data_IF_899691120771
#
_entry.id   IF_899691120771
#
_cell.length_a   1.000
_cell.length_b   1.000
_cell.length_c   1.000
_cell.angle_alpha   90.00
_cell.angle_beta   90.00
_cell.angle_gamma   90.00
#
_symmetry.space_group_name_H-M   'P 1'
#
loop_
_entity.id
_entity.type
_entity.pdbx_description
1 polymer ?
#
# COMPACT_ATOMS: atom_id res chain seq x y z
N UNK A 1 8.58 -50.00 15.18
CA UNK A 1 9.92 -48.03 15.28
C UNK A 1 9.51 -48.17 14.31
N UNK A 2 9.01 -46.88 14.62
CA UNK A 2 9.46 -45.89 13.20
C UNK A 2 10.19 -44.44 13.19
N UNK A 3 11.11 -44.52 12.91
CA UNK A 3 12.03 -43.41 12.91
C UNK A 3 11.51 -41.99 11.71
N UNK A 4 11.15 -40.97 12.61
CA UNK A 4 10.59 -39.86 12.43
C UNK A 4 12.32 -38.96 11.73
N UNK A 5 12.53 -38.83 10.66
CA UNK A 5 13.81 -38.20 10.51
C UNK A 5 13.62 -36.69 10.37
N UNK A 6 13.29 -35.85 11.60
CA UNK A 6 13.20 -34.35 11.59
C UNK A 6 14.60 -33.85 10.68
N UNK A 7 14.48 -33.11 9.79
CA UNK A 7 15.52 -32.31 8.83
C UNK A 7 15.42 -30.51 9.18
N UNK A 8 16.12 -30.44 10.12
CA UNK A 8 16.25 -29.24 10.51
C UNK A 8 17.23 -28.65 10.07
N UNK A 9 16.81 -27.62 8.97
CA UNK A 9 17.49 -26.07 7.81
C UNK A 9 18.00 -25.65 9.25
N UNK A 10 19.16 -25.40 9.53
CA UNK A 10 19.97 -24.25 10.42
C UNK A 10 20.64 -23.52 9.41
N UNK A 11 19.80 -22.05 9.07
CA UNK A 11 20.58 -21.37 8.64
C UNK A 11 21.58 -20.32 9.53
N UNK A 12 23.04 -20.59 9.18
CA UNK A 12 24.12 -20.17 9.83
C UNK A 12 24.10 -18.91 9.14
N UNK A 13 23.91 -17.51 10.37
CA UNK A 13 24.22 -16.42 9.82
C UNK A 13 25.59 -16.32 10.45
N UNK A 14 26.64 -15.50 9.99
CA UNK A 14 27.86 -15.29 10.60
C UNK A 14 27.79 -14.27 11.53
N UNK A 15 28.16 -15.20 12.77
CA UNK A 15 28.63 -14.72 14.20
C UNK A 15 29.90 -14.67 14.29
N UNK A 16 29.92 -12.94 13.90
CA UNK A 16 31.46 -12.13 14.45
C UNK A 16 30.88 -10.92 14.82
N UNK A 17 30.35 -10.94 15.95
CA UNK A 17 29.96 -9.32 16.95
C UNK A 17 31.10 -9.22 17.68
N UNK A 18 32.39 -8.78 18.03
CA UNK A 18 33.51 -8.61 18.87
C UNK A 18 32.52 -7.27 19.68
N UNK A 19 33.06 -6.78 20.97
CA UNK A 19 32.81 -6.14 21.65
C UNK A 19 32.10 -4.40 21.70
N UNK A 20 31.30 -3.71 21.86
CA UNK A 20 30.76 -2.99 21.94
C UNK A 20 31.33 -1.43 21.63
N UNK A 21 31.21 -1.22 20.45
CA UNK A 21 30.96 0.73 20.15
C UNK A 21 29.76 1.03 20.66
N UNK A 22 29.67 1.82 21.20
CA UNK A 22 28.09 2.67 21.50
C UNK A 22 27.30 2.50 20.73
N UNK A 23 26.13 1.55 20.94
CA UNK A 23 25.19 1.21 20.08
C UNK A 23 24.65 2.66 19.72
N UNK A 24 25.05 2.80 18.16
CA UNK A 24 24.37 3.88 17.46
C UNK A 24 23.22 3.05 16.92
N UNK A 25 22.41 3.58 18.18
CA UNK A 25 20.39 3.57 17.80
C UNK A 25 20.40 3.97 16.77
N UNK A 26 19.72 3.54 15.84
CA UNK A 26 18.79 4.39 14.52
C UNK A 26 20.11 4.73 13.38
N UNK A 27 20.65 4.13 13.02
CA UNK A 27 22.07 4.30 12.04
C UNK A 27 21.41 3.11 11.07
N UNK A 28 21.63 3.20 9.80
CA UNK A 28 21.06 2.50 8.49
C UNK A 28 22.01 2.76 7.32
N UNK A 29 22.56 1.92 7.51
CA UNK A 29 23.95 2.25 5.87
C UNK A 29 23.88 1.27 5.28
N UNK A 30 23.02 0.22 5.21
CA UNK A 30 23.30 -0.80 4.34
C UNK A 30 22.71 -0.22 2.83
N UNK A 31 22.92 -0.64 1.84
CA UNK A 31 23.33 -0.53 0.36
C UNK A 31 22.81 -1.20 -0.62
N UNK A 32 22.09 -0.93 -1.56
CA UNK A 32 21.68 -1.89 -2.43
C UNK A 32 21.73 -1.47 -3.81
N UNK A 33 22.79 -2.07 -5.26
CA UNK A 33 22.58 -1.47 -6.41
C UNK A 33 21.18 -0.98 -7.16
N UNK A 34 20.78 -0.36 -7.41
CA UNK A 34 19.36 0.09 -8.15
C UNK A 34 18.73 0.65 -7.06
N UNK A 35 19.17 1.28 -5.77
CA UNK A 35 18.17 2.02 -5.15
C UNK A 35 18.68 3.49 -4.98
N UNK A 36 17.93 4.35 -4.88
CA UNK A 36 19.04 5.97 -4.35
C UNK A 36 19.96 5.39 -3.49
N UNK A 37 20.79 6.44 -3.66
CA UNK A 37 22.19 6.31 -2.87
C UNK A 37 21.97 7.42 -1.14
N UNK A 38 20.64 7.54 -0.82
CA UNK A 38 19.74 8.61 0.30
C UNK A 38 19.07 7.17 0.56
N UNK A 39 18.86 6.25 0.32
CA UNK A 39 18.19 4.91 0.41
C UNK A 39 19.11 4.08 1.30
N UNK A 40 18.23 3.09 2.75
CA UNK A 40 19.11 2.15 2.93
C UNK A 40 17.92 0.94 3.14
N UNK A 41 18.06 0.06 4.04
CA UNK A 41 17.54 -1.39 4.48
C UNK A 41 17.69 -1.88 5.83
N UNK A 42 17.26 -2.27 6.43
CA UNK A 42 17.17 -3.11 8.40
C UNK A 42 16.90 -3.96 8.35
N UNK A 43 17.25 -5.13 9.03
CA UNK A 43 15.92 -5.72 9.60
C UNK A 43 14.79 -5.32 10.54
N UNK A 44 13.30 -5.96 10.59
CA UNK A 44 12.56 -5.25 11.70
C UNK A 44 12.90 -5.08 13.46
N UNK A 45 13.81 -6.13 13.99
CA UNK A 45 14.25 -5.59 14.87
C UNK A 45 15.02 -4.57 15.26
N UNK A 46 16.01 -4.37 14.35
CA UNK A 46 16.86 -2.92 14.27
C UNK A 46 15.88 -1.35 13.99
N UNK A 47 15.06 -2.18 13.53
CA UNK A 47 13.38 -0.50 13.45
C UNK A 47 12.88 -0.24 14.91
N UNK A 48 12.66 -2.00 15.19
CA UNK A 48 11.56 -1.34 16.45
C UNK A 48 12.66 -1.07 17.85
N UNK A 49 13.78 -1.65 17.96
CA UNK A 49 14.63 -1.13 18.75
C UNK A 49 15.40 0.20 18.70
N UNK A 50 15.24 1.13 17.37
CA UNK A 50 15.23 2.57 17.18
C UNK A 50 14.24 3.11 17.51
N UNK A 51 12.79 2.75 17.28
CA UNK A 51 11.67 3.50 17.79
C UNK A 51 11.38 3.08 19.21
N UNK A 52 11.68 2.17 19.85
CA UNK A 52 11.56 1.86 21.06
C UNK A 52 12.42 3.10 21.93
N UNK A 53 13.58 3.38 21.59
CA UNK A 53 14.45 4.28 21.94
C UNK A 53 13.91 5.84 21.97
N UNK A 54 13.02 6.25 21.03
CA UNK A 54 12.29 7.61 20.96
C UNK A 54 11.27 8.02 22.37
N UNK A 55 11.84 8.28 23.27
CA UNK A 55 10.88 8.69 24.27
C UNK A 55 9.83 9.81 23.95
N UNK A 56 8.40 9.38 24.69
CA UNK A 56 7.13 9.91 24.10
C UNK A 56 7.56 11.47 25.13
N UNK A 57 6.74 12.63 24.09
CA UNK A 57 6.92 13.58 24.55
C UNK A 57 5.53 14.32 25.09
N UNK A 58 4.75 14.07 26.12
CA UNK A 58 3.64 14.43 26.64
C UNK A 58 2.87 15.67 26.21
N UNK A 59 4.08 16.57 26.41
CA UNK A 59 3.50 18.30 25.53
C UNK A 59 2.86 18.13 24.52
N UNK A 60 3.51 17.75 23.54
CA UNK A 60 3.30 17.03 22.20
C UNK A 60 1.93 16.14 21.93
N UNK A 61 2.27 15.11 22.84
CA UNK A 61 1.07 13.96 22.85
C UNK A 61 -0.27 15.13 23.36
N UNK A 62 -0.15 15.81 24.10
CA UNK A 62 -1.23 16.63 24.92
C UNK A 62 -1.93 17.68 23.66
N UNK A 63 -1.17 18.41 23.15
CA UNK A 63 -1.57 19.61 22.29
C UNK A 63 -2.25 18.61 20.55
N UNK A 64 -1.25 17.66 20.36
CA UNK A 64 -1.49 16.84 19.66
C UNK A 64 -3.28 16.54 19.71
N UNK A 65 -3.82 15.77 20.89
CA UNK A 65 -4.71 15.26 21.07
C UNK A 65 -5.69 16.53 21.12
N UNK A 66 -5.61 17.48 21.70
CA UNK A 66 -6.53 18.90 21.47
C UNK A 66 -6.46 19.69 20.27
N UNK A 67 -5.99 18.91 19.48
CA UNK A 67 -6.08 19.48 17.87
C UNK A 67 -7.27 18.29 17.30
N UNK A 68 -6.36 17.40 17.44
CA UNK A 68 -7.64 15.87 16.85
C UNK A 68 -9.09 16.60 17.09
N UNK A 69 -8.73 16.70 19.16
CA UNK A 69 -10.62 16.67 19.09
C UNK A 69 -11.29 17.80 18.42
N UNK A 70 -10.75 19.16 18.55
CA UNK A 70 -10.84 20.68 17.54
C UNK A 70 -11.15 20.24 16.01
N UNK A 71 -10.64 19.20 15.73
CA UNK A 71 -10.85 18.84 14.13
C UNK A 71 -11.84 17.89 14.02
N UNK A 72 -12.15 17.34 14.71
CA UNK A 72 -13.52 16.40 14.90
C UNK A 72 -14.83 17.00 14.34
N UNK A 73 -14.99 18.08 14.69
CA UNK A 73 -16.22 19.05 14.11
C UNK A 73 -16.10 19.13 12.61
N UNK A 74 -15.20 19.01 12.11
CA UNK A 74 -15.21 18.94 10.44
C UNK A 74 -15.37 17.83 9.60
N UNK A 75 -15.44 17.15 10.49
CA UNK A 75 -15.75 15.67 9.92
C UNK A 75 -17.48 14.80 9.79
N UNK A 76 -17.27 15.10 8.35
CA UNK A 76 -19.00 15.71 8.02
C UNK A 76 -19.15 14.46 8.20
N UNK A 77 -18.65 13.04 8.17
CA UNK A 77 -19.71 11.30 8.46
C UNK A 77 -19.79 11.06 9.71
N UNK A 78 -19.61 12.07 10.81
CA UNK A 78 -19.17 11.75 12.03
C UNK A 78 -20.14 10.91 12.85
N UNK A 79 -21.80 11.31 12.36
CA UNK A 79 -22.72 10.60 12.69
C UNK A 79 -22.75 9.35 12.04
N UNK A 80 -22.87 9.42 10.81
CA UNK A 80 -22.67 8.07 10.16
C UNK A 80 -22.29 6.74 10.35
N UNK A 81 -20.89 7.24 11.07
CA UNK A 81 -19.88 6.38 10.91
C UNK A 81 -20.39 5.35 12.56
N UNK A 82 -20.71 6.46 13.66
CA UNK A 82 -21.31 6.11 14.97
C UNK A 82 -22.20 4.81 14.74
N UNK A 83 -23.34 4.92 14.07
CA UNK A 83 -24.09 3.85 13.61
C UNK A 83 -25.26 3.93 11.98
N UNK A 84 -24.73 3.17 11.34
CA UNK A 84 -24.54 2.67 9.95
C UNK A 84 -25.44 1.42 9.54
N UNK A 85 -26.82 1.26 8.75
CA UNK A 85 -27.55 0.15 8.42
C UNK A 85 -26.36 -0.15 6.77
N UNK A 86 -26.84 -1.00 6.47
CA UNK A 86 -26.33 -1.39 5.13
C UNK A 86 -26.16 -0.66 4.14
N UNK A 87 -25.27 -0.58 3.34
CA UNK A 87 -24.51 -1.35 3.00
C UNK A 87 -23.03 -1.46 4.08
N UNK A 88 -22.65 -0.60 4.66
CA UNK A 88 -21.66 -0.17 4.99
C UNK A 88 -21.51 -0.52 6.76
N UNK A 89 -22.62 -0.84 7.43
CA UNK A 89 -22.86 -1.54 8.88
C UNK A 89 -21.82 -1.03 9.89
N UNK A 90 -21.48 -0.04 9.53
CA UNK A 90 -20.23 0.67 10.60
C UNK A 90 -20.78 1.41 12.23
N UNK A 91 -20.54 0.54 12.96
CA UNK A 91 -20.24 1.39 14.44
C UNK A 91 -19.59 1.31 15.33
N UNK A 92 -18.92 3.32 15.35
CA UNK A 92 -17.75 3.92 15.58
C UNK A 92 -18.26 4.70 16.44
N UNK A 93 -17.80 4.79 18.04
CA UNK A 93 -18.05 5.95 18.70
C UNK A 93 -16.30 6.74 18.77
N UNK A 94 -16.33 7.63 18.04
CA UNK A 94 -14.82 7.82 17.57
C UNK A 94 -14.14 8.85 18.36
N UNK A 95 -15.61 9.59 18.96
CA UNK A 95 -15.00 10.59 20.13
C UNK A 95 -14.25 9.86 21.08
N UNK A 96 -15.35 8.47 21.53
CA UNK A 96 -14.79 7.72 22.77
C UNK A 96 -13.79 6.83 22.31
N UNK A 97 -13.34 7.04 21.35
CA UNK A 97 -12.05 5.93 20.72
C UNK A 97 -10.90 7.14 20.82
N UNK A 98 -11.34 8.08 20.80
CA UNK A 98 -9.53 9.19 20.92
C UNK A 98 -9.98 9.45 22.75
N UNK A 99 -11.04 9.32 23.09
CA UNK A 99 -10.89 9.74 24.93
C UNK A 99 -9.88 8.97 25.34
N UNK A 100 -10.24 7.64 24.94
CA UNK A 100 -9.69 6.44 25.54
C UNK A 100 -7.66 6.37 25.39
N UNK A 101 -7.86 7.27 24.16
CA UNK A 101 -6.06 7.45 23.78
C UNK A 101 -5.69 8.16 24.74
N UNK A 102 -6.33 9.65 24.85
CA UNK A 102 -6.35 10.74 25.78
C UNK A 102 -5.56 9.92 27.59
N UNK A 103 -7.24 9.28 27.53
CA UNK A 103 -6.96 8.68 28.95
C UNK A 103 -5.29 8.02 29.27
N UNK A 104 -4.97 6.82 28.39
CA UNK A 104 -3.90 6.16 28.21
C UNK A 104 -2.71 7.52 28.01
N UNK A 105 -2.59 8.49 27.37
CA UNK A 105 -1.66 9.34 27.55
C UNK A 105 -1.31 9.78 28.92
N UNK A 106 -2.24 10.38 29.40
CA UNK A 106 -2.52 11.02 30.89
C UNK A 106 -1.87 9.93 31.93
N UNK A 107 -1.90 8.54 31.59
CA UNK A 107 -1.57 7.74 32.84
C UNK A 107 -0.07 7.17 31.89
N UNK A 108 0.41 7.89 31.15
CA UNK A 108 1.89 7.50 30.61
C UNK A 108 1.99 6.68 30.22
N UNK A 109 1.01 5.82 29.73
CA UNK A 109 1.69 4.17 29.27
C UNK A 109 1.71 3.55 28.03
N UNK A 110 2.33 4.81 27.27
CA UNK A 110 2.52 4.80 25.99
C UNK A 110 4.35 4.41 25.76
N UNK A 111 4.99 3.21 25.81
CA UNK A 111 6.33 2.97 25.81
C UNK A 111 7.24 4.07 25.15
N UNK A 112 6.87 4.12 23.78
CA UNK A 112 7.84 5.36 22.97
C UNK A 112 6.85 5.82 22.21
N UNK A 113 7.35 6.89 21.61
CA UNK A 113 6.61 7.69 20.86
C UNK A 113 5.68 7.30 19.66
N UNK A 114 6.42 6.63 18.41
CA UNK A 114 5.81 5.59 17.91
C UNK A 114 4.92 4.93 18.05
N UNK A 115 4.25 4.65 19.33
CA UNK A 115 3.40 4.05 20.01
C UNK A 115 1.93 4.24 20.09
N UNK A 116 2.23 6.08 20.50
CA UNK A 116 0.97 7.17 20.99
C UNK A 116 0.93 7.38 19.44
N UNK A 117 1.29 7.50 18.33
CA UNK A 117 1.12 8.07 17.25
C UNK A 117 0.43 7.12 16.46
N UNK A 118 1.20 5.61 16.43
CA UNK A 118 0.12 4.70 16.27
C UNK A 118 -1.18 4.20 16.60
N UNK A 119 -1.26 4.54 17.84
CA UNK A 119 -2.65 4.63 18.27
C UNK A 119 -3.85 4.99 17.86
N UNK A 120 -3.23 6.15 17.49
CA UNK A 120 -3.69 7.36 16.98
C UNK A 120 -4.35 6.81 15.24
N UNK A 121 -3.65 6.60 14.72
CA UNK A 121 -3.38 6.05 13.31
C UNK A 121 -4.72 5.02 13.19
N UNK A 122 -4.17 4.29 14.06
CA UNK A 122 -4.98 2.65 14.09
C UNK A 122 -6.37 3.27 14.40
N UNK A 123 -7.00 4.09 15.29
CA UNK A 123 -7.96 5.09 15.76
C UNK A 123 -9.11 5.50 14.29
N UNK A 124 -7.94 6.23 13.72
CA UNK A 124 -8.48 7.10 12.52
C UNK A 124 -8.34 6.28 11.37
N UNK A 125 -8.14 4.71 11.72
CA UNK A 125 -7.90 3.72 10.57
C UNK A 125 -9.74 2.92 10.60
N UNK A 126 -10.43 3.11 11.58
CA UNK A 126 -11.58 2.20 12.35
C UNK A 126 -12.54 3.30 11.30
N UNK A 127 -12.19 4.42 10.87
CA UNK A 127 -13.07 5.31 9.88
C UNK A 127 -13.57 4.72 8.79
N UNK A 128 -12.73 4.04 7.55
CA UNK A 128 -12.69 3.46 6.29
C UNK A 128 -12.81 4.43 5.83
N UNK A 129 -11.84 5.60 5.99
CA UNK A 129 -12.15 6.98 4.80
C UNK A 129 -10.50 7.27 4.54
N UNK A 130 -10.04 7.11 3.15
CA UNK A 130 -8.88 7.41 2.92
C UNK A 130 -8.86 8.98 3.16
N UNK A 131 -9.77 9.88 2.86
CA UNK A 131 -9.44 11.24 3.54
C UNK A 131 -9.46 11.63 4.78
N UNK A 132 -10.24 10.76 5.14
CA UNK A 132 -9.80 11.37 7.04
C UNK A 132 -9.15 10.01 7.79
N UNK A 133 -7.62 10.77 7.91
CA UNK A 133 -6.66 9.77 8.02
C UNK A 133 -5.77 10.55 9.02
N UNK A 134 -4.96 9.88 10.08
CA UNK A 134 -3.59 10.49 10.76
C UNK A 134 -2.57 9.64 10.32
N UNK A 135 -1.64 10.00 9.53
CA UNK A 135 -0.74 9.47 9.68
C UNK A 135 0.74 10.30 10.73
N UNK A 136 1.14 9.09 11.35
CA UNK A 136 2.24 9.01 12.22
C UNK A 136 3.33 10.14 11.65
N UNK A 137 4.17 10.90 12.29
CA UNK A 137 5.12 12.16 11.93
C UNK A 137 6.55 11.50 11.14
N UNK A 138 6.90 12.50 10.06
CA UNK A 138 7.80 12.16 8.81
C UNK A 138 8.98 11.11 8.96
N UNK A 139 9.18 11.31 10.54
CA UNK A 139 10.55 10.81 10.80
C UNK A 139 10.65 9.06 10.22
N UNK A 140 9.11 8.80 11.20
CA UNK A 140 8.81 6.76 10.66
C UNK A 140 8.04 6.98 9.60
N UNK A 141 7.78 7.79 8.85
CA UNK A 141 7.01 7.88 7.88
C UNK A 141 8.53 7.34 6.45
N UNK A 142 9.60 7.16 6.70
CA UNK A 142 10.43 6.89 5.81
C UNK A 142 10.58 5.31 5.97
N UNK A 143 9.61 5.19 6.72
CA UNK A 143 10.59 3.07 6.79
C UNK A 143 9.10 2.41 6.34
N UNK A 144 9.30 1.48 5.57
CA UNK A 144 8.27 0.60 4.57
C UNK A 144 8.82 -0.58 5.06
N UNK A 145 7.87 -1.60 5.55
CA UNK A 145 7.96 -2.43 5.41
C UNK A 145 7.58 -3.68 3.79
N UNK A 146 9.19 -4.14 3.96
CA UNK A 146 8.76 -5.12 2.72
C UNK A 146 8.50 -6.32 2.65
N UNK A 147 7.50 -7.28 1.86
CA UNK A 147 6.96 -8.55 2.04
C UNK A 147 7.92 -9.26 0.45
N UNK A 148 8.19 -10.39 0.35
CA UNK A 148 8.50 -10.93 -0.47
C UNK A 148 7.76 -11.23 -1.85
N UNK A 149 6.52 -11.40 -1.43
CA UNK A 149 5.38 -11.24 -2.65
C UNK A 149 4.41 -10.59 -2.65
N UNK A 150 4.04 -9.93 -4.17
CA UNK A 150 2.84 -10.02 -4.75
C UNK A 150 2.03 -10.71 -4.81
N UNK A 151 0.76 -10.51 -4.24
CA UNK A 151 -0.08 -11.70 -4.36
C UNK A 151 -1.64 -11.50 -5.26
N UNK A 152 -2.02 -12.62 -5.82
CA UNK A 152 -3.13 -12.38 -6.78
C UNK A 152 -4.29 -13.10 -5.91
N UNK A 153 -5.92 -12.50 -5.84
CA UNK A 153 -6.84 -13.30 -5.75
C UNK A 153 -7.61 -13.85 -6.87
N UNK A 154 -7.57 -15.16 -6.57
CA UNK A 154 -9.01 -15.50 -8.18
C UNK A 154 -10.05 -15.95 -7.29
N UNK A 155 -11.31 -15.22 -7.50
CA UNK A 155 -12.11 -14.89 -7.15
C UNK A 155 -13.53 -16.31 -7.04
N UNK A 156 -13.13 -16.76 -7.91
CA UNK A 156 -14.22 -17.94 -8.76
C UNK A 156 -13.99 -19.30 -7.50
N UNK A 157 -12.35 -19.21 -7.14
CA UNK A 157 -11.55 -20.72 -6.18
C UNK A 157 -11.42 -20.07 -5.19
N UNK A 158 -11.86 -18.76 -4.71
CA UNK A 158 -11.43 -17.93 -3.69
C UNK A 158 -9.93 -18.29 -2.92
N UNK A 159 -9.13 -18.69 -3.89
CA UNK A 159 -7.61 -19.21 -3.93
C UNK A 159 -6.63 -17.71 -3.88
N UNK A 160 -5.70 -17.83 -2.93
CA UNK A 160 -4.58 -16.64 -2.58
C UNK A 160 -3.73 -17.52 -4.16
N UNK A 161 -2.76 -16.47 -4.70
CA UNK A 161 -1.55 -17.34 -5.91
C UNK A 161 -0.80 -16.17 -5.72
N UNK A 162 0.98 -16.47 -5.81
CA UNK A 162 1.38 -15.62 -6.00
C UNK A 162 2.21 -15.47 -6.98
N UNK A 163 1.34 -13.92 -7.51
CA UNK A 163 1.56 -13.16 -8.90
C UNK A 163 3.47 -13.27 -9.12
N UNK A 164 4.04 -12.71 -8.45
CA UNK A 164 5.52 -12.81 -8.74
C UNK A 164 5.98 -12.45 -7.63
N UNK A 165 7.48 -12.85 -6.93
CA UNK A 165 8.32 -12.69 -5.70
C UNK A 165 9.10 -10.53 -6.44
N UNK A 166 9.36 -10.55 -5.38
CA UNK A 166 9.85 -9.06 -5.39
C UNK A 166 11.33 -9.38 -5.45
N UNK A 167 11.75 -8.42 -6.46
CA UNK A 167 12.96 -7.84 -6.65
C UNK A 167 13.91 -7.47 -5.83
N UNK A 168 13.78 -6.16 -5.25
CA UNK A 168 13.89 -5.89 -4.51
C UNK A 168 14.10 -6.49 -3.22
N UNK A 169 13.19 -7.28 -2.76
CA UNK A 169 13.35 -8.21 -1.10
C UNK A 169 14.06 -9.31 -1.45
N UNK A 170 14.24 -9.94 -2.81
CA UNK A 170 15.31 -10.94 -2.69
C UNK A 170 16.91 -10.28 -3.31
N UNK A 171 16.96 -9.31 -3.37
CA UNK A 171 18.35 -8.64 -3.60
C UNK A 171 18.81 -8.26 -2.30
N UNK A 172 17.82 -7.46 -1.31
CA UNK A 172 18.16 -7.65 -0.26
C UNK A 172 18.74 -8.01 0.89
N UNK A 173 17.62 -9.43 0.82
CA UNK A 173 17.87 -10.88 1.36
C UNK A 173 19.51 -11.54 0.66
N UNK A 174 19.74 -11.33 -0.33
CA UNK A 174 20.94 -12.06 -0.83
C UNK A 174 20.71 -13.49 -1.10
N UNK A 175 20.06 -13.73 -0.94
CA UNK A 175 19.38 -14.59 -1.13
C UNK A 175 19.37 -16.04 -1.86
N UNK A 176 19.89 -16.80 -2.09
CA UNK A 176 20.61 -17.77 -3.12
C UNK A 176 19.32 -18.54 -3.31
N UNK A 177 18.73 -18.43 -2.40
CA UNK A 177 17.32 -19.57 -2.02
C UNK A 177 16.09 -18.84 -3.49
N UNK A 178 15.93 -19.97 -4.68
CA UNK A 178 15.42 -19.69 -5.39
C UNK A 178 13.81 -19.18 -4.95
N UNK A 179 13.95 -17.67 -5.58
CA UNK A 179 12.13 -17.24 -4.81
C UNK A 179 10.94 -17.32 -6.01
N UNK A 180 11.25 -18.31 -6.57
CA UNK A 180 10.25 -18.97 -7.91
C UNK A 180 9.29 -19.33 -7.07
N UNK A 181 8.23 -18.76 -6.59
CA UNK A 181 6.94 -19.19 -6.07
C UNK A 181 5.82 -18.69 -6.99
N UNK A 182 6.07 -17.96 -8.14
CA UNK A 182 5.14 -17.23 -9.22
C UNK A 182 4.59 -18.56 -9.28
N UNK A 183 3.19 -18.28 -9.50
CA UNK A 183 2.26 -19.21 -9.62
C UNK A 183 1.70 -19.95 -8.45
N UNK A 184 2.20 -20.06 -8.04
CA UNK A 184 1.79 -21.34 -6.15
C UNK A 184 0.75 -20.53 -5.83
N UNK A 185 -0.29 -21.29 -5.11
CA UNK A 185 -1.21 -21.06 -4.49
C UNK A 185 -0.58 -21.70 -3.03
N UNK A 186 -0.84 -20.11 -2.50
CA UNK A 186 -0.65 -20.22 -0.97
C UNK A 186 -2.05 -20.43 -0.08
N UNK A 187 -1.66 -21.37 0.80
CA UNK A 187 -2.66 -21.89 1.73
C UNK A 187 -2.88 -21.18 2.93
N UNK A 188 -1.68 -20.88 3.49
CA UNK A 188 -1.55 -20.22 4.84
C UNK A 188 -0.82 -19.14 4.71
N UNK A 189 -1.01 -18.09 5.41
CA UNK A 189 0.14 -17.03 5.84
C UNK A 189 -0.26 -17.18 7.34
N UNK A 190 0.46 -17.37 8.30
CA UNK A 190 1.12 -17.56 9.55
C UNK A 190 -0.15 -18.05 10.20
N UNK A 191 -0.12 -19.54 9.77
CA UNK A 191 -1.32 -21.07 9.90
C UNK A 191 -2.14 -20.66 9.89
N UNK A 192 -2.50 -19.44 9.40
CA UNK A 192 -4.22 -18.74 9.28
C UNK A 192 -4.57 -19.36 7.93
N UNK A 193 -5.70 -19.36 7.36
CA UNK A 193 -5.99 -19.73 5.85
C UNK A 193 -5.53 -18.48 5.16
N UNK A 194 -5.21 -18.53 3.79
CA UNK A 194 -4.41 -17.27 3.27
C UNK A 194 -5.64 -16.32 2.82
N UNK A 195 -6.69 -16.43 2.31
CA UNK A 195 -7.78 -15.63 2.21
C UNK A 195 -8.92 -14.77 4.13
N UNK A 196 -9.20 -15.83 4.73
CA UNK A 196 -8.95 -15.85 6.21
C UNK A 196 -8.11 -14.26 6.89
N UNK A 197 -6.76 -14.83 6.07
CA UNK A 197 -5.42 -13.72 6.87
C UNK A 197 -5.48 -12.50 6.09
N UNK A 198 -5.89 -12.24 4.34
CA UNK A 198 -6.09 -10.96 4.07
C UNK A 198 -7.22 -10.07 4.31
N UNK A 199 -8.54 -11.24 4.46
CA UNK A 199 -9.29 -10.23 4.89
C UNK A 199 -9.71 -9.77 6.61
N UNK A 200 -9.02 -10.35 7.38
CA UNK A 200 -8.27 -9.80 8.42
C UNK A 200 -7.66 -8.34 8.72
N UNK A 201 -6.64 -8.81 7.75
CA UNK A 201 -5.83 -7.57 7.27
C UNK A 201 -6.67 -6.57 6.56
N UNK A 202 -7.42 -6.72 5.38
CA UNK A 202 -8.14 -5.58 4.78
C UNK A 202 -8.93 -4.80 6.18
N UNK A 203 -9.78 -5.65 6.73
CA UNK A 203 -10.61 -5.05 7.85
C UNK A 203 -10.07 -4.37 9.33
N UNK A 204 -8.46 -4.82 9.46
CA UNK A 204 -7.79 -4.40 10.45
C UNK A 204 -7.23 -3.20 9.86
N UNK A 205 -6.08 -2.68 8.52
CA UNK A 205 -5.24 -2.00 8.58
C UNK A 205 -5.55 -1.37 7.40
N UNK A 206 -6.80 -2.03 6.11
CA UNK A 206 -6.88 -0.82 5.37
C UNK A 206 -7.79 0.44 5.31
N UNK A 207 -7.68 1.44 4.77
CA UNK A 207 -8.37 2.88 4.73
C UNK A 207 -8.88 2.96 3.80
N UNK A 208 -8.41 2.09 2.42
CA UNK A 208 -9.31 3.07 1.34
C UNK A 208 -11.29 2.95 1.16
N UNK A 209 -11.68 2.49 1.36
CA UNK A 209 -13.37 2.68 1.60
C UNK A 209 -13.92 1.80 2.67
N UNK A 210 -15.30 2.57 2.84
CA UNK A 210 -16.54 1.59 3.84
C UNK A 210 -16.77 0.63 3.29
N UNK A 211 -16.55 -0.12 1.96
CA UNK A 211 -17.12 -1.19 1.26
C UNK A 211 -15.68 -2.16 0.81
N UNK A 212 -15.90 -3.45 1.68
CA UNK A 212 -14.96 -5.24 2.09
C UNK A 212 -14.05 -5.00 1.19
N UNK A 213 -15.09 -4.98 -0.03
CA UNK A 213 -14.26 -5.40 -1.28
C UNK A 213 -13.48 -4.62 -2.15
N UNK A 214 -13.46 -3.15 -2.19
CA UNK A 214 -12.56 -1.87 -1.96
C UNK A 214 -11.49 -2.34 -1.20
N UNK A 215 -11.20 -2.33 0.04
CA UNK A 215 -10.49 -2.60 1.12
C UNK A 215 -9.51 -3.73 0.79
N UNK A 216 -10.00 -5.10 0.42
CA UNK A 216 -9.39 -6.35 -0.13
C UNK A 216 -9.15 -5.95 -1.06
N UNK A 217 -9.47 -5.42 -2.32
CA UNK A 217 -8.30 -4.85 -3.32
C UNK A 217 -8.01 -4.08 -3.27
N UNK A 218 -7.62 -2.89 -2.33
CA UNK A 218 -6.49 -2.22 -2.11
C UNK A 218 -5.39 -3.78 -1.58
N UNK A 219 -5.23 -4.17 -0.54
CA UNK A 219 -4.75 -5.13 0.33
C UNK A 219 -4.00 -6.05 -1.00
N UNK A 220 -4.59 -6.92 -2.03
CA UNK A 220 -3.75 -7.06 -2.98
C UNK A 220 -3.02 -6.47 -3.91
N UNK A 221 -3.17 -5.10 -4.02
CA UNK A 221 -2.87 -4.21 -5.02
C UNK A 221 -1.38 -3.92 -4.30
N UNK A 222 -0.96 -3.65 -2.68
CA UNK A 222 -0.34 -3.07 -2.47
C UNK A 222 -0.17 -2.95 -0.69
N UNK A 223 -1.29 -2.90 -0.02
CA UNK A 223 -1.66 -2.86 1.10
C UNK A 223 -0.76 -3.53 1.96
N UNK A 224 -0.72 -5.05 1.81
CA UNK A 224 0.12 -6.14 1.77
C UNK A 224 1.89 -6.06 2.16
N UNK A 225 2.08 -6.07 1.19
CA UNK A 225 3.05 -6.08 0.55
C UNK A 225 3.97 -5.20 0.77
N UNK A 226 4.13 -3.76 0.44
CA UNK A 226 4.63 -2.81 0.79
C UNK A 226 3.85 -1.45 1.79
N UNK A 227 4.51 -1.68 3.15
CA UNK A 227 3.94 -1.01 4.50
C UNK A 227 4.34 0.16 4.61
N UNK A 228 3.71 1.42 4.80
CA UNK A 228 4.43 2.26 4.98
C UNK A 228 4.15 2.17 6.46
N UNK A 229 5.00 2.63 7.16
CA UNK A 229 5.08 2.58 8.80
C UNK A 229 4.54 4.11 9.34
N UNK A 230 4.16 5.16 9.12
CA UNK A 230 3.08 6.20 9.18
C UNK A 230 1.61 5.58 8.92
N UNK A 231 1.24 4.18 8.30
CA UNK A 231 0.21 4.15 8.02
C UNK A 231 -0.12 2.56 8.78
N UNK A 232 0.76 1.80 9.00
CA UNK A 232 0.98 0.62 9.52
C UNK A 232 1.71 0.18 10.88
N UNK A 233 0.94 -0.50 11.72
CA UNK A 233 2.13 -0.75 13.05
C UNK A 233 2.75 -1.49 12.68
N UNK A 234 4.42 -2.01 13.29
CA UNK A 234 5.46 -2.35 12.82
C UNK A 234 5.08 -4.11 13.30
N UNK A 235 5.55 -5.11 12.50
CA UNK A 235 4.64 -6.61 12.37
C UNK A 235 5.48 -7.05 14.04
N UNK A 236 4.78 -7.62 14.73
CA UNK A 236 4.89 -8.16 15.96
C UNK A 236 6.40 -9.45 16.16
N UNK A 237 5.87 -10.07 15.40
CA UNK A 237 7.24 -10.93 14.87
C UNK A 237 8.35 -10.89 13.90
N UNK A 238 9.39 -11.22 14.06
CA UNK A 238 10.70 -10.83 13.16
C UNK A 238 10.51 -11.27 11.51
N UNK A 239 9.31 -12.23 11.36
CA UNK A 239 9.26 -13.11 9.97
C UNK A 239 7.87 -13.53 9.93
N UNK A 240 7.32 -13.41 8.97
CA UNK A 240 6.42 -13.93 8.46
C UNK A 240 6.30 -15.50 7.17
N UNK A 241 5.38 -16.31 7.69
CA UNK A 241 5.22 -17.40 6.93
C UNK A 241 4.21 -18.06 5.85
N UNK A 242 4.65 -18.68 5.10
CA UNK A 242 3.95 -19.15 3.73
C UNK A 242 3.40 -20.49 3.59
N UNK A 243 2.47 -21.06 3.74
CA UNK A 243 2.13 -22.62 3.51
C UNK A 243 1.49 -22.50 1.69
N UNK A 244 2.36 -23.35 0.43
CA UNK A 244 1.73 -23.74 -0.37
C UNK A 244 0.32 -25.07 -1.08
N UNK A 245 0.05 -24.82 -1.46
CA UNK A 245 -1.30 -25.72 -1.86
C UNK A 245 -0.14 -27.19 -2.34
N UNK A 246 0.90 -27.09 -3.14
CA UNK A 246 2.24 -28.05 -3.09
C UNK A 246 2.88 -28.74 -1.83
N UNK A 247 3.20 -27.97 -1.26
CA UNK A 247 4.38 -27.74 -0.61
C UNK A 247 3.81 -28.35 1.00
N UNK A 248 4.29 -29.40 1.46
CA UNK A 248 4.12 -29.71 2.81
C UNK A 248 5.22 -28.76 4.50
N UNK A 249 6.02 -27.93 3.37
CA UNK A 249 6.78 -27.21 4.62
C UNK A 249 6.17 -25.78 4.17
N UNK A 250 6.64 -25.05 4.95
CA UNK A 250 6.15 -23.80 5.54
C UNK A 250 7.48 -23.26 5.82
N UNK A 251 7.31 -22.04 4.26
CA UNK A 251 8.61 -21.10 4.44
C UNK A 251 8.03 -20.34 5.03
N UNK A 252 9.43 -19.73 5.56
CA UNK A 252 10.37 -18.56 6.35
C UNK A 252 10.43 -17.39 6.13
N UNK A 253 9.99 -16.33 6.07
CA UNK A 253 10.80 -14.90 5.42
C UNK A 253 10.83 -13.97 6.22
N UNK A 254 12.01 -12.92 6.64
CA UNK A 254 12.19 -12.19 7.43
C UNK A 254 11.75 -10.70 6.98
N UNK A 255 10.74 -10.14 7.99
CA UNK A 255 10.42 -8.74 7.49
C UNK A 255 11.99 -8.19 7.36
N UNK A 256 11.60 -7.20 6.01
CA UNK A 256 12.96 -6.45 5.61
C UNK A 256 12.19 -4.94 5.64
N UNK A 257 12.82 -4.03 6.30
CA UNK A 257 12.93 -2.48 5.87
C UNK A 257 13.51 -1.73 5.29
N UNK A 258 12.68 -1.12 4.18
CA UNK A 258 13.37 -0.05 3.43
C UNK A 258 13.19 1.33 3.81
N UNK A 259 13.90 1.80 3.78
CA UNK A 259 14.72 3.28 4.75
C UNK A 259 14.75 4.20 3.15
N UNK A 260 13.86 5.56 3.27
CA UNK A 260 13.95 6.40 2.30
C UNK A 260 14.46 7.23 2.45
N UNK A 261 15.39 7.56 3.70
CA UNK A 261 16.12 8.83 4.30
C UNK A 261 17.02 8.11 4.90
N UNK A 262 18.63 8.93 4.64
CA UNK A 262 19.43 8.56 5.79
C UNK A 262 18.83 9.52 7.13
N UNK A 263 19.40 8.30 8.06
CA UNK A 263 19.52 8.92 9.02
C UNK A 263 20.76 8.27 10.07
N UNK A 264 21.54 9.35 10.52
CA UNK A 264 22.70 9.44 11.00
C UNK A 264 22.75 8.60 12.49
N UNK A 265 21.41 9.29 13.02
CA UNK A 265 21.44 9.02 14.72
C UNK A 265 20.11 9.50 14.86
N UNK A 266 19.55 8.38 16.27
CA UNK A 266 17.96 8.88 16.70
C UNK A 266 17.58 10.65 16.49
N UNK A 267 18.38 11.57 16.75
CA UNK A 267 17.90 12.90 17.40
C UNK A 267 17.42 13.51 15.41
N UNK A 268 17.93 12.77 14.67
CA UNK A 268 17.94 12.86 13.23
C UNK A 268 16.33 12.68 12.76
N UNK A 269 15.61 11.07 13.55
CA UNK A 269 14.08 10.97 13.35
C UNK A 269 13.23 12.19 14.13
N UNK A 270 13.88 12.34 15.29
CA UNK A 270 13.51 13.50 15.97
C UNK A 270 12.91 14.49 15.50
N UNK A 271 13.95 15.02 14.79
CA UNK A 271 14.07 16.44 14.50
C UNK A 271 13.10 16.43 13.66
N UNK A 272 13.25 15.34 12.12
CA UNK A 272 12.19 15.19 10.93
C UNK A 272 10.74 14.86 11.84
N UNK A 273 10.62 14.42 12.85
CA UNK A 273 9.24 14.26 14.03
C UNK A 273 9.03 15.60 14.23
N UNK A 274 9.37 16.55 14.33
CA UNK A 274 9.21 17.74 14.59
C UNK A 274 9.01 19.03 14.08
N UNK A 275 9.56 18.71 12.77
CA UNK A 275 10.13 19.85 11.85
C UNK A 275 9.57 20.30 9.99
N UNK A 276 9.49 18.63 10.17
CA UNK A 276 9.26 18.51 8.53
C UNK A 276 7.87 18.52 7.89
N UNK A 277 8.01 19.64 7.03
CA UNK A 277 6.42 20.41 6.53
C UNK A 277 5.64 20.16 5.86
N UNK A 278 5.76 18.77 5.34
CA UNK A 278 4.81 17.47 5.03
C UNK A 278 5.58 16.08 4.61
N UNK A 279 4.84 15.16 5.13
CA UNK A 279 4.65 13.70 4.91
C UNK A 279 4.21 13.55 3.69
N UNK A 280 3.50 13.79 3.19
CA UNK A 280 2.37 13.54 1.96
C UNK A 280 3.62 13.15 1.10
N UNK A 281 4.66 14.08 0.33
CA UNK A 281 5.44 13.95 -0.75
C UNK A 281 6.27 12.90 -0.85
N UNK A 282 7.34 12.90 0.04
CA UNK A 282 8.32 11.88 0.20
C UNK A 282 7.96 10.25 0.25
N UNK A 283 7.24 10.44 1.08
CA UNK A 283 6.29 8.63 1.04
C UNK A 283 5.93 8.20 -0.32
N UNK A 284 5.22 9.11 -1.35
CA UNK A 284 4.36 8.87 -1.86
C UNK A 284 5.62 8.59 -3.32
N UNK A 285 6.92 9.26 -3.35
CA UNK A 285 7.84 9.39 -4.12
C UNK A 285 8.65 7.79 -4.20
N UNK A 286 8.49 7.56 -2.58
CA UNK A 286 9.08 6.45 -2.71
C UNK A 286 8.68 4.81 -3.30
N UNK A 287 6.69 4.93 -2.62
CA UNK A 287 5.83 4.14 -2.64
C UNK A 287 5.58 3.47 -4.40
N UNK A 288 5.88 5.04 -5.12
CA UNK A 288 5.47 4.96 -6.29
C UNK A 288 7.02 4.27 -7.04
N UNK A 289 8.49 4.47 -6.74
CA UNK A 289 9.30 4.30 -7.23
C UNK A 289 8.98 2.86 -6.68
N UNK A 290 8.76 2.07 -6.11
CA UNK A 290 9.14 0.38 -5.53
C UNK A 290 8.01 0.20 -6.73
N UNK A 291 7.01 0.39 -6.33
CA UNK A 291 5.70 -0.02 -7.36
C UNK A 291 5.80 -0.58 -8.68
N UNK A 292 6.84 0.64 -8.97
CA UNK A 292 7.25 1.04 -10.31
C UNK A 292 8.50 -0.28 -11.19
N UNK A 293 9.45 0.23 -10.11
CA UNK A 293 10.27 -1.40 -10.00
C UNK A 293 9.71 -2.18 -10.14
N UNK A 294 8.96 -2.55 -8.99
CA UNK A 294 8.66 -4.39 -8.76
C UNK A 294 7.70 -4.53 -10.33
N UNK A 295 6.68 -3.26 -10.71
CA UNK A 295 5.38 -3.76 -11.68
C UNK A 295 5.53 -3.57 -13.13
N UNK A 296 6.90 -2.93 -13.04
CA UNK A 296 7.86 -2.68 -14.52
C UNK A 296 8.21 -4.27 -15.56
N UNK A 297 9.17 -4.44 -14.41
CA UNK A 297 9.34 -6.26 -14.54
C UNK A 297 8.55 -6.78 -14.71
N UNK A 298 7.48 -6.99 -14.01
CA UNK A 298 6.52 -8.18 -14.26
C UNK A 298 5.96 -7.46 -15.98
N UNK A 299 5.45 -6.10 -16.16
CA UNK A 299 4.60 -6.27 -17.80
C UNK A 299 6.27 -6.25 -18.62
N UNK A 300 7.09 -6.18 -18.52
CA UNK A 300 8.25 -6.09 -19.86
C UNK A 300 8.47 -7.83 -19.46
N UNK A 301 8.22 -8.49 -18.07
CA UNK A 301 8.32 -10.51 -18.31
C UNK A 301 7.26 -11.12 -19.10
N UNK A 302 5.65 -10.20 -18.80
CA UNK A 302 4.86 -10.48 -19.85
C UNK A 302 4.41 -10.24 -21.13
N UNK A 303 4.79 -9.24 -21.38
CA UNK A 303 5.17 -9.15 -23.09
C UNK A 303 5.34 -10.06 -23.67
N UNK A 304 4.70 -11.59 -24.02
CA UNK A 304 4.94 -12.11 -25.15
C UNK A 304 4.71 -11.10 -26.46
N UNK A 305 5.08 -11.80 -27.17
CA UNK A 305 5.94 -11.09 -28.87
C UNK A 305 4.45 -10.57 -29.37
N UNK A 306 3.27 -10.20 -29.03
CA UNK A 306 2.13 -9.97 -29.15
C UNK A 306 1.75 -7.91 -29.26
N UNK A 307 2.31 -7.87 -27.58
CA UNK A 307 2.31 -6.39 -27.43
C UNK A 307 3.36 -5.58 -27.50
N UNK A 308 3.22 -4.76 -28.71
CA UNK A 308 4.44 -3.33 -28.39
C UNK A 308 3.99 -2.37 -28.03
N UNK A 309 5.16 -2.08 -26.76
CA UNK A 309 5.21 -0.78 -26.19
C UNK A 309 5.11 0.90 -26.64
N UNK A 310 4.56 1.28 -27.32
CA UNK A 310 4.59 2.63 -27.85
C UNK A 310 5.41 4.09 -26.94
N UNK A 311 4.55 4.08 -25.91
CA UNK A 311 5.08 5.19 -24.98
C UNK A 311 4.66 4.74 -23.16
N UNK A 312 5.09 5.34 -22.58
CA UNK A 312 4.80 5.67 -21.09
C UNK A 312 5.83 6.17 -19.86
N UNK A 313 5.38 7.01 -19.00
CA UNK A 313 5.89 7.65 -18.05
C UNK A 313 5.11 8.15 -16.94
N UNK A 314 5.21 8.08 -15.51
CA UNK A 314 4.48 8.94 -14.48
C UNK A 314 3.08 7.70 -14.51
N UNK A 315 3.67 6.44 -14.55
CA UNK A 315 2.39 5.28 -14.16
C UNK A 315 1.36 5.45 -15.47
N UNK A 316 1.54 6.38 -16.44
CA UNK A 316 0.71 6.12 -17.57
C UNK A 316 1.64 5.16 -18.73
N UNK A 317 1.25 4.22 -19.22
CA UNK A 317 1.75 3.58 -20.42
C UNK A 317 0.76 2.94 -21.32
N UNK A 318 1.23 2.81 -22.74
CA UNK A 318 0.34 2.77 -23.97
C UNK A 318 0.81 1.58 -24.56
N UNK A 319 0.52 0.23 -24.85
CA UNK A 319 0.58 -0.35 -25.27
C UNK A 319 -0.21 -0.44 -26.23
N UNK A 320 0.02 -1.48 -27.76
CA UNK A 320 -0.92 -1.97 -29.09
C UNK A 320 -0.50 -3.48 -28.86
N UNK A 321 -1.89 -4.16 -28.86
CA UNK A 321 -1.56 -5.09 -29.21
C UNK A 321 -1.92 -5.43 -31.04
N UNK A 322 -0.46 -6.10 -31.26
CA UNK A 322 -0.11 -6.29 -33.07
C UNK A 322 -1.05 -7.04 -33.38
N UNK A 323 -1.91 -8.06 -33.04
CA UNK A 323 -2.47 -9.10 -33.89
C UNK A 323 -4.21 -8.51 -34.14
N UNK A 324 -4.85 -7.93 -33.02
CA UNK A 324 -5.79 -7.53 -32.94
C UNK A 324 -5.83 -6.33 -33.25
N UNK A 325 -4.84 -5.58 -33.44
CA UNK A 325 -5.21 -3.84 -33.81
C UNK A 325 -5.48 -3.28 -32.07
N UNK A 326 -5.54 -3.91 -30.68
CA UNK A 326 -6.54 -3.01 -30.04
C UNK A 326 -4.87 -2.00 -29.40
N UNK A 327 -5.50 -0.97 -28.76
CA UNK A 327 -4.53 -0.01 -28.01
C UNK A 327 -4.99 -0.09 -26.85
N UNK A 328 -4.59 -0.31 -25.93
CA UNK A 328 -4.51 -0.61 -24.58
C UNK A 328 -3.67 0.76 -23.90
N UNK A 329 -4.11 1.85 -23.06
CA UNK A 329 -4.29 2.76 -22.84
C UNK A 329 -3.78 2.34 -20.79
N UNK A 330 -3.29 2.18 -20.12
CA UNK A 330 -3.21 2.04 -19.01
C UNK A 330 -2.86 3.21 -17.66
N UNK A 331 -3.83 3.68 -17.31
CA UNK A 331 -3.84 5.40 -16.38
C UNK A 331 -3.46 4.92 -14.78
N UNK A 332 -2.59 4.77 -14.72
CA UNK A 332 -1.84 4.16 -12.84
C UNK A 332 -2.35 5.47 -11.54
N UNK A 333 -2.54 6.46 -12.25
CA UNK A 333 -2.93 7.73 -11.69
C UNK A 333 -3.47 8.75 -12.41
N UNK A 334 -4.10 10.02 -11.58
CA UNK A 334 -5.27 10.93 -12.32
C UNK A 334 -3.89 12.32 -11.42
N UNK A 335 -3.14 12.21 -11.00
CA UNK A 335 -2.31 13.26 -10.64
C UNK A 335 -1.92 14.03 -11.51
N UNK A 336 -1.55 15.78 -10.97
CA UNK A 336 -1.15 16.56 -12.04
C UNK A 336 -0.13 16.25 -12.89
N UNK A 337 0.73 15.34 -12.36
CA UNK A 337 2.57 15.31 -13.46
C UNK A 337 2.11 14.38 -14.65
N UNK A 338 0.65 13.51 -14.49
CA UNK A 338 0.99 12.43 -15.51
C UNK A 338 -0.09 12.91 -16.94
N UNK A 339 -0.62 14.46 -16.58
CA UNK A 339 -1.26 14.87 -17.28
C UNK A 339 -0.71 14.96 -18.90
N UNK A 340 0.23 15.75 -19.03
CA UNK A 340 0.95 15.23 -20.38
C UNK A 340 1.12 13.50 -20.96
N UNK A 341 1.45 13.11 -20.18
CA UNK A 341 1.85 11.65 -20.39
C UNK A 341 0.15 10.85 -20.95
N UNK A 342 -0.80 10.96 -20.21
CA UNK A 342 -2.30 10.19 -20.64
C UNK A 342 -2.44 11.20 -21.90
N UNK A 343 -2.67 12.66 -21.95
CA UNK A 343 -2.51 13.13 -23.20
C UNK A 343 -1.73 12.49 -24.47
N UNK A 344 -0.01 12.43 -23.98
CA UNK A 344 0.21 11.81 -25.24
C UNK A 344 -0.12 10.35 -25.53
N UNK A 345 -0.02 9.48 -24.46
CA UNK A 345 -0.87 7.90 -24.38
C UNK A 345 -2.18 8.22 -25.76
N UNK A 346 -3.01 8.77 -25.29
CA UNK A 346 -4.37 9.09 -26.32
C UNK A 346 -4.20 9.63 -27.65
N UNK A 347 -3.08 10.69 -27.83
CA UNK A 347 -2.82 11.19 -28.78
C UNK A 347 -2.31 10.11 -30.31
N UNK A 348 -1.20 9.31 -29.09
CA UNK A 348 -0.43 7.94 -29.44
C UNK A 348 -1.44 6.91 -30.31
N UNK A 349 -2.08 6.80 -29.42
CA UNK A 349 -3.74 5.51 -29.83
C UNK A 349 -4.20 5.80 -31.36
N UNK A 350 -3.71 4.36 -31.40
CA UNK A 350 -3.88 4.16 -33.35
C UNK A 350 -4.60 2.97 -33.40
N UNK A 351 -5.36 2.23 -32.24
CA UNK A 351 -5.51 0.74 -32.85
C UNK A 351 -7.36 1.06 -33.26
N UNK A 352 -8.00 -0.22 -33.38
CA UNK A 352 -9.67 0.21 -33.59
C UNK A 352 -10.46 -0.37 -32.95
N UNK A 353 -9.57 -0.70 -32.14
CA UNK A 353 -9.95 -0.84 -30.62
C UNK A 353 -9.59 -0.50 -29.20
N UNK A 354 -10.32 0.85 -28.31
CA UNK A 354 -9.51 0.95 -27.34
C UNK A 354 -9.31 0.57 -25.87
N UNK A 355 -9.16 -0.48 -24.68
CA UNK A 355 -9.04 -0.15 -23.64
C UNK A 355 -8.67 0.57 -23.02
N UNK A 356 -8.98 0.81 -21.53
CA UNK A 356 -8.94 2.61 -20.71
C UNK A 356 -8.49 1.32 -19.47
N UNK A 357 -7.11 1.21 -19.09
CA UNK A 357 -7.04 -0.14 -18.17
C UNK A 357 -6.68 1.12 -16.83
N UNK A 358 -7.87 1.18 -16.00
CA UNK A 358 -7.67 2.01 -14.58
C UNK A 358 -7.33 1.25 -13.29
N UNK A 359 -7.63 0.11 -14.00
CA UNK A 359 -7.06 -0.93 -12.87
C UNK A 359 -5.90 -0.69 -11.47
N UNK A 360 -6.06 -0.28 -10.55
CA UNK A 360 -5.05 0.16 -9.51
C UNK A 360 -4.29 1.50 -9.75
N UNK A 361 -5.76 2.46 -10.47
CA UNK A 361 -5.41 3.74 -10.36
C UNK A 361 -5.98 4.16 -8.73
N UNK A 362 -5.26 5.15 -8.14
CA UNK A 362 -5.57 5.78 -6.60
C UNK A 362 -6.21 7.01 -6.57
N UNK A 363 -7.11 7.83 -7.98
CA UNK A 363 -7.39 8.84 -8.19
C UNK A 363 -6.39 9.77 -8.61
N UNK A 364 -6.43 10.82 -8.09
CA UNK A 364 -5.64 12.31 -8.11
C UNK A 364 -6.57 13.23 -8.59
N UNK A 365 -6.43 13.99 -9.35
CA UNK A 365 -7.12 15.74 -9.81
C UNK A 365 -8.30 15.00 -10.56
N UNK A 366 -9.01 14.89 -10.24
CA UNK A 366 -10.83 14.93 -10.47
C UNK A 366 -11.08 15.28 -11.97
N UNK A 367 -10.19 16.98 -12.34
CA UNK A 367 -10.45 17.50 -13.52
C UNK A 367 -9.64 16.87 -14.09
N UNK A 368 -8.04 15.83 -14.55
CA UNK A 368 -7.26 15.06 -15.37
C UNK A 368 -8.12 14.04 -15.68
N UNK A 369 -8.93 13.33 -14.53
CA UNK A 369 -10.56 12.03 -15.29
C UNK A 369 -11.29 12.54 -16.10
N UNK A 370 -11.90 13.99 -16.34
CA UNK A 370 -12.59 14.93 -16.73
C UNK A 370 -11.91 15.17 -17.98
N UNK A 371 -10.66 15.51 -18.19
CA UNK A 371 -10.12 15.94 -19.13
C UNK A 371 -9.34 14.35 -20.45
N UNK A 372 -9.18 13.39 -19.17
CA UNK A 372 -9.68 11.82 -19.82
C UNK A 372 -10.81 11.58 -21.16
N UNK A 373 -11.83 12.13 -19.91
CA UNK A 373 -13.33 11.69 -20.46
C UNK A 373 -13.89 12.38 -22.06
N UNK A 374 -12.93 13.38 -22.04
CA UNK A 374 -13.01 14.14 -23.47
C UNK A 374 -12.21 13.72 -24.58
N UNK A 375 -11.29 12.78 -24.17
CA UNK A 375 -10.83 12.42 -25.55
C UNK A 375 -11.76 10.84 -25.76
N UNK A 376 -12.78 10.49 -24.95
CA UNK A 376 -13.65 9.51 -25.16
C UNK A 376 -15.19 9.81 -25.52
N UNK A 377 -15.46 11.12 -25.31
CA UNK A 377 -16.58 11.35 -25.32
C UNK A 377 -16.87 12.58 -26.12
N UNK A 378 -16.55 12.88 -27.43
CA UNK A 378 -16.85 13.86 -28.36
C UNK A 378 -17.56 15.02 -27.73
N UNK A 379 -18.95 14.66 -26.88
CA UNK A 379 -19.97 15.97 -26.55
C UNK A 379 -19.17 16.29 -25.56
N UNK A 380 -18.77 15.66 -24.53
CA UNK A 380 -18.43 16.38 -23.15
C UNK A 380 -17.10 17.49 -23.11
N UNK A 381 -16.78 18.32 -24.60
CA UNK A 381 -15.82 19.39 -25.10
C UNK A 381 -16.90 20.62 -24.18
N UNK A 382 -17.89 20.27 -23.50
CA UNK A 382 -18.80 21.53 -22.88
C UNK A 382 -18.90 21.04 -21.97
N UNK A 383 -17.76 21.86 -20.64
CA UNK A 383 -18.11 21.91 -19.30
C UNK A 383 -19.04 22.26 -18.78
N UNK A 384 -20.64 23.07 -19.49
CA UNK A 384 -21.65 22.62 -18.54
C UNK A 384 -22.12 21.43 -18.83
N UNK A 385 -21.87 20.57 -19.62
CA UNK A 385 -22.45 19.31 -19.44
C UNK A 385 -21.75 18.14 -18.43
N UNK A 386 -21.02 18.76 -17.98
CA UNK A 386 -20.45 18.08 -16.63
C UNK A 386 -20.59 18.38 -15.36
N UNK A 387 -21.05 19.89 -15.32
CA UNK A 387 -21.88 20.22 -14.26
C UNK A 387 -23.00 20.16 -14.15
N UNK A 388 -24.33 20.00 -14.83
CA UNK A 388 -25.56 19.94 -14.93
C UNK A 388 -25.35 18.45 -14.21
N UNK A 389 -26.64 18.18 -12.97
CA UNK A 389 -26.85 17.17 -12.39
C UNK A 389 -27.39 16.62 -13.01
N UNK A 390 -26.44 15.14 -13.65
CA UNK A 390 -27.32 14.06 -14.22
C UNK A 390 -27.98 13.52 -13.59
N UNK A 391 -29.39 13.69 -13.52
CA UNK A 391 -30.59 12.95 -13.48
C UNK A 391 -30.63 11.80 -14.64
N UNK A 392 -29.51 10.89 -13.45
CA UNK A 392 -29.81 9.59 -14.11
C UNK A 392 -31.11 8.48 -14.33
N UNK A 393 -31.78 9.14 -13.88
CA UNK A 393 -33.09 8.50 -14.30
C UNK A 393 -34.12 8.69 -15.24
N UNK A 394 -33.44 9.91 -16.07
CA UNK A 394 -33.95 9.97 -17.54
C UNK A 394 -33.17 10.23 -18.52
N UNK A 395 -32.18 9.45 -18.93
CA UNK A 395 -31.62 9.46 -20.00
C UNK A 395 -31.83 8.31 -20.44
N UNK A 396 -32.40 8.30 -21.59
CA UNK A 396 -32.20 6.85 -22.11
C UNK A 396 -31.06 5.94 -22.83
N UNK A 397 -29.84 7.42 -22.73
CA UNK A 397 -28.54 6.80 -23.39
C UNK A 397 -27.99 5.61 -21.70
N UNK A 398 -27.79 5.91 -20.31
CA UNK A 398 -27.83 5.20 -19.35
C UNK A 398 -28.47 3.48 -19.43
N UNK A 399 -29.36 3.58 -20.06
CA UNK A 399 -29.93 2.30 -20.16
C UNK A 399 -29.74 1.79 -21.47
N UNK A 400 -29.35 2.21 -22.34
CA UNK A 400 -28.65 1.81 -23.66
C UNK A 400 -27.05 1.49 -23.25
N UNK A 401 -26.31 1.99 -22.31
CA UNK A 401 -24.81 1.58 -21.61
C UNK A 401 -25.19 0.29 -20.90
N UNK A 402 -26.02 0.59 -19.77
CA UNK A 402 -26.16 -0.78 -18.85
C UNK A 402 -26.68 -2.05 -19.81
N UNK A 403 -27.41 -1.61 -20.71
CA UNK A 403 -27.56 -2.94 -21.57
C UNK A 403 -26.27 -3.43 -22.57
N UNK A 404 -25.28 -3.01 -22.88
CA UNK A 404 -24.35 -3.09 -23.55
C UNK A 404 -22.81 -3.45 -22.51
N UNK A 405 -22.98 -3.34 -21.42
CA UNK A 405 -22.49 -3.58 -20.19
C UNK A 405 -22.90 -4.94 -19.40
N UNK A 406 -24.30 -5.14 -19.41
CA UNK A 406 -24.39 -5.77 -18.31
C UNK A 406 -23.85 -7.21 -18.97
N UNK A 407 -22.69 -7.90 -18.78
CA UNK A 407 -22.21 -9.29 -18.76
C UNK A 407 -22.82 -9.72 -17.64
N UNK A 408 -23.96 -10.44 -17.39
CA UNK A 408 -24.15 -11.63 -16.60
C UNK A 408 -25.40 -12.24 -17.28
N UNK A 409 -25.14 -13.60 -17.35
CA UNK A 409 -25.99 -14.61 -17.97
C UNK A 409 -27.56 -13.86 -18.00
#
# INVERSE_FOLDING_TARGET
>A
MRTILLFLIIFVLPDEYSASEPLNFCTFNSTISGLPSTWSFATLDQVKLCFQNISVNYSVVNETMKQLFNSLDFYSFLSIVRQSNYPYSMNINFREELSNILNQSNMNTYKNDYDFHMAVTLCFKKLKDFHTTYSVPNGYAQFHVLLPFILEFLPLTKQIKVQFGINLYSSIMRSNSNMNYTNQIVTKIDGINAFDYMMNFAEKYSIMSKDPSVRLNSVFREEFWLQNLAQYPLPLKSNITFTFLDKTETVIFPYVVVITKKFDQQSSIENDNRYSPSVTYTTRNAFSYITRLEKFNWYEQKTNDKFRFITGNNDTYYYIHESTNTSIIRLGSFDDEVSEDVKRAFLAASGTTLILDVIGNRGGSSCLAYAALHFLVPEYFSHRVLYEPFDGRTTKQLQTFATIFSFSP
#
